data_IF_176796688054
#
_entry.id   IF_176796688054
#
_cell.length_a   1.000
_cell.length_b   1.000
_cell.length_c   1.000
_cell.angle_alpha   90.00
_cell.angle_beta   90.00
_cell.angle_gamma   90.00
#
_symmetry.space_group_name_H-M   'P 1'
#
loop_
_entity.id
_entity.type
_entity.pdbx_description
1 polymer ?
#
# COMPACT_ATOMS: atom_id res chain seq x y z
N UNK A 1 63.30 10.91 71.40
CA UNK A 1 62.66 10.61 69.85
C UNK A 1 61.41 9.99 70.45
N UNK A 2 60.16 10.94 69.56
CA UNK A 2 58.88 10.15 69.14
C UNK A 2 58.71 9.75 67.73
N UNK A 3 57.88 9.14 68.12
CA UNK A 3 57.53 7.77 66.79
C UNK A 3 56.43 8.91 66.46
N UNK A 4 56.17 8.77 64.75
CA UNK A 4 55.10 9.48 64.24
C UNK A 4 53.78 8.53 64.11
N UNK A 5 52.54 8.87 64.55
CA UNK A 5 51.66 8.27 64.09
C UNK A 5 51.24 8.30 62.69
N UNK A 6 51.24 6.96 62.12
CA UNK A 6 50.66 6.82 60.35
C UNK A 6 49.81 7.15 60.79
N UNK A 7 48.91 8.02 59.65
CA UNK A 7 47.71 8.97 59.31
C UNK A 7 47.08 7.82 58.02
N UNK A 8 46.10 7.41 58.72
CA UNK A 8 45.41 6.14 57.71
C UNK A 8 45.02 7.44 56.77
N UNK A 9 45.53 7.18 55.46
CA UNK A 9 44.60 8.45 54.44
C UNK A 9 43.32 7.40 54.24
N UNK A 10 42.51 7.45 54.48
CA UNK A 10 41.21 6.53 54.26
C UNK A 10 40.70 7.68 52.79
N UNK A 11 41.18 7.14 51.88
CA UNK A 11 40.50 7.92 50.29
C UNK A 11 39.11 7.59 50.60
N UNK A 12 38.58 9.02 50.69
CA UNK A 12 37.36 9.72 50.18
C UNK A 12 37.04 9.20 49.04
N UNK A 13 36.34 8.38 48.13
CA UNK A 13 36.01 8.50 46.94
C UNK A 13 34.52 9.00 47.13
N UNK A 14 34.72 10.53 47.17
CA UNK A 14 33.40 11.15 46.86
C UNK A 14 33.18 11.31 45.37
N UNK A 15 32.59 11.52 44.99
CA UNK A 15 31.56 12.01 43.68
C UNK A 15 32.53 12.03 42.55
N UNK A 16 32.06 11.51 41.38
CA UNK A 16 31.50 11.88 40.36
C UNK A 16 31.11 10.76 39.59
N UNK A 17 29.46 10.39 39.99
CA UNK A 17 28.70 10.06 39.12
C UNK A 17 28.52 10.21 38.16
N UNK A 18 29.04 11.04 37.16
CA UNK A 18 28.47 11.38 35.60
C UNK A 18 27.33 10.98 35.56
N UNK A 19 26.30 11.85 35.48
CA UNK A 19 25.03 11.57 34.96
C UNK A 19 24.99 11.05 33.83
N UNK A 20 24.49 9.67 33.47
CA UNK A 20 24.32 8.72 32.40
C UNK A 20 23.39 9.40 31.79
N UNK A 21 23.32 11.06 31.15
CA UNK A 21 22.03 11.38 30.87
C UNK A 21 21.24 10.28 29.70
N UNK A 22 20.61 9.66 30.11
CA UNK A 22 19.94 8.11 29.52
C UNK A 22 18.84 9.52 28.31
N UNK A 23 19.54 9.63 26.97
CA UNK A 23 18.49 10.36 25.99
C UNK A 23 17.66 9.45 26.01
N UNK A 24 16.75 9.43 26.60
CA UNK A 24 15.32 9.47 25.93
C UNK A 24 14.92 9.80 25.02
N UNK A 25 15.51 9.25 23.56
CA UNK A 25 15.04 9.96 22.05
C UNK A 25 14.00 9.59 22.37
N UNK A 26 12.87 10.26 22.34
CA UNK A 26 11.58 10.11 22.21
C UNK A 26 11.16 10.21 20.75
N UNK A 27 11.00 8.72 20.49
CA UNK A 27 11.12 8.74 18.78
C UNK A 27 9.36 9.14 18.73
N UNK A 28 9.33 10.10 17.91
CA UNK A 28 7.85 10.53 17.68
C UNK A 28 7.63 9.72 15.92
N UNK A 29 7.34 8.44 16.36
CA UNK A 29 6.39 7.55 15.02
C UNK A 29 5.84 8.32 14.05
N UNK A 30 5.29 9.30 14.06
CA UNK A 30 4.21 10.05 13.42
C UNK A 30 5.25 10.28 12.32
N UNK A 31 6.43 11.07 11.78
CA UNK A 31 6.79 11.06 10.59
C UNK A 31 7.16 9.61 9.96
N UNK A 32 7.47 8.95 10.67
CA UNK A 32 7.57 7.38 9.74
C UNK A 32 6.24 7.01 9.02
N UNK A 33 5.37 7.11 9.52
CA UNK A 33 3.94 7.12 9.24
C UNK A 33 3.65 7.83 8.18
N UNK A 34 3.80 9.12 7.89
CA UNK A 34 4.09 9.60 6.86
C UNK A 34 4.71 9.44 5.24
N UNK A 35 6.35 8.94 6.23
CA UNK A 35 7.25 8.61 4.87
C UNK A 35 6.56 6.87 4.25
N UNK A 36 5.77 5.99 5.10
CA UNK A 36 5.51 5.08 5.04
C UNK A 36 4.10 5.19 3.67
N UNK A 37 3.10 6.00 4.05
CA UNK A 37 1.96 6.69 3.45
C UNK A 37 2.53 7.61 2.12
N UNK A 38 3.44 7.94 2.29
CA UNK A 38 4.13 8.83 0.81
C UNK A 38 4.82 8.00 -0.17
N UNK A 39 5.45 6.75 0.44
CA UNK A 39 6.04 5.87 -0.15
C UNK A 39 4.94 4.86 -0.73
N UNK A 40 3.97 4.55 -0.19
CA UNK A 40 2.62 3.55 -0.84
C UNK A 40 1.75 4.48 -1.68
N UNK A 41 1.97 5.58 -1.64
CA UNK A 41 1.11 6.62 -3.17
C UNK A 41 1.96 7.12 -4.00
N UNK A 42 3.38 7.69 -3.56
CA UNK A 42 3.55 8.45 -4.74
C UNK A 42 4.37 7.39 -6.39
N UNK A 43 3.95 6.58 -6.17
CA UNK A 43 4.50 5.69 -7.08
C UNK A 43 3.59 5.08 -7.91
N UNK A 44 2.18 5.59 -7.22
CA UNK A 44 0.71 5.60 -8.41
C UNK A 44 0.23 6.56 -8.59
N UNK A 45 0.85 7.70 -8.35
CA UNK A 45 0.53 8.87 -8.97
C UNK A 45 0.45 8.95 -10.06
N UNK A 46 1.64 8.38 -10.98
CA UNK A 46 1.11 8.34 -13.09
C UNK A 46 0.14 7.61 -12.84
N UNK A 47 -0.69 7.29 -12.51
CA UNK A 47 -2.31 6.28 -12.39
C UNK A 47 -3.05 6.84 -12.59
N UNK A 48 -3.57 7.64 -11.78
CA UNK A 48 -4.24 8.66 -11.81
C UNK A 48 -4.84 9.79 -13.49
N UNK A 49 -3.87 9.28 -14.52
CA UNK A 49 -4.33 9.75 -15.44
C UNK A 49 -3.95 8.40 -16.66
N UNK A 50 -4.43 7.68 -15.94
CA UNK A 50 -4.58 6.19 -16.80
C UNK A 50 -5.42 5.75 -17.64
N UNK A 51 -4.97 5.58 -19.12
CA UNK A 51 -5.80 5.32 -19.89
C UNK A 51 -6.05 3.76 -20.28
N UNK A 52 -7.30 3.63 -20.94
CA UNK A 52 -7.89 2.00 -20.84
C UNK A 52 -6.74 1.02 -21.26
N UNK A 53 -6.24 0.04 -20.40
CA UNK A 53 -5.75 -1.20 -20.57
C UNK A 53 -6.42 -2.29 -21.58
N UNK A 54 -5.31 -3.35 -21.71
CA UNK A 54 -5.82 -3.91 -22.21
C UNK A 54 -7.50 -5.14 -22.38
N UNK A 55 -7.70 -5.61 -20.65
CA UNK A 55 -9.06 -5.61 -20.18
C UNK A 55 -10.20 -4.90 -20.81
N UNK A 56 -9.99 -3.53 -20.51
CA UNK A 56 -11.41 -2.46 -20.71
C UNK A 56 -11.38 -2.23 -21.74
N UNK A 57 -10.40 -2.66 -22.54
CA UNK A 57 -10.50 -2.23 -24.39
C UNK A 57 -11.61 -3.66 -24.97
N UNK A 58 -11.24 -4.02 -24.20
CA UNK A 58 -11.97 -5.82 -24.77
C UNK A 58 -13.57 -5.57 -24.30
N UNK A 59 -13.52 -5.13 -22.87
CA UNK A 59 -14.87 -5.10 -22.41
C UNK A 59 -15.82 -3.51 -22.30
N UNK A 60 -15.40 -2.45 -22.26
CA UNK A 60 -15.82 -1.31 -22.47
C UNK A 60 -15.81 -0.82 -23.85
N UNK A 61 -15.09 -0.94 -24.35
CA UNK A 61 -14.72 0.42 -25.74
C UNK A 61 -15.47 -0.98 -26.88
N UNK A 62 -14.58 -2.44 -26.74
CA UNK A 62 -15.04 -3.18 -27.72
C UNK A 62 -16.43 -4.08 -27.23
N UNK A 63 -17.01 -4.22 -26.42
CA UNK A 63 -18.09 -4.92 -26.36
C UNK A 63 -19.18 -4.04 -27.00
N UNK A 64 -20.06 -4.95 -27.97
CA UNK A 64 -21.06 -3.76 -28.65
C UNK A 64 -22.17 -3.91 -27.45
N UNK A 65 -22.36 -4.61 -26.58
CA UNK A 65 -23.57 -4.36 -25.29
C UNK A 65 -23.22 -3.23 -24.38
N UNK A 66 -22.48 -2.95 -24.15
CA UNK A 66 -21.46 -1.73 -23.46
C UNK A 66 -21.76 -0.62 -24.09
N UNK A 67 -21.23 -0.40 -25.10
CA UNK A 67 -21.07 0.34 -26.61
C UNK A 67 -22.35 1.06 -26.88
N UNK A 68 -23.44 -0.35 -26.73
CA UNK A 68 -25.21 0.30 -27.15
C UNK A 68 -25.21 0.16 -28.18
N UNK A 69 -24.56 -0.60 -29.01
CA UNK A 69 -24.35 -1.21 -30.29
C UNK A 69 -25.54 -2.62 -30.32
N UNK A 70 -25.49 -3.04 -29.40
CA UNK A 70 -26.47 -4.27 -29.48
C UNK A 70 -27.25 -4.46 -28.68
N UNK A 71 -28.61 -5.26 -28.34
CA UNK A 71 -29.58 -5.67 -27.87
C UNK A 71 -28.43 -5.72 -25.95
N UNK A 72 -29.05 -5.23 -25.60
CA UNK A 72 -28.95 -5.50 -23.64
C UNK A 72 -29.07 -6.78 -23.43
N UNK A 73 -30.18 -7.28 -23.40
CA UNK A 73 -30.70 -8.34 -23.00
C UNK A 73 -29.41 -9.74 -23.77
N UNK A 74 -28.54 -9.49 -24.76
CA UNK A 74 -27.56 -10.27 -24.80
C UNK A 74 -26.61 -10.76 -23.77
N UNK A 75 -26.58 -9.99 -22.95
CA UNK A 75 -25.52 -9.93 -21.53
C UNK A 75 -25.86 -11.54 -21.12
N UNK A 76 -27.17 -11.49 -21.32
CA UNK A 76 -27.43 -13.18 -20.58
C UNK A 76 -27.23 -14.55 -21.29
N UNK A 77 -26.68 -14.06 -22.66
CA UNK A 77 -26.29 -14.91 -23.64
C UNK A 77 -24.45 -14.96 -23.86
N UNK A 78 -24.21 -13.67 -23.36
CA UNK A 78 -22.85 -13.84 -23.75
C UNK A 78 -21.37 -13.99 -22.33
N UNK A 79 -20.31 -13.48 -23.00
CA UNK A 79 -19.64 -13.77 -21.42
C UNK A 79 -19.02 -12.53 -21.68
N UNK A 80 -18.03 -11.90 -20.50
CA UNK A 80 -17.25 -11.05 -20.00
C UNK A 80 -16.67 -9.75 -21.17
N UNK A 81 -16.66 -10.93 -22.55
CA UNK A 81 -15.67 -10.31 -23.23
C UNK A 81 -16.48 -9.73 -25.06
N UNK A 82 -17.89 -10.03 -24.50
CA UNK A 82 -18.95 -9.67 -25.31
C UNK A 82 -19.01 -10.87 -26.68
N UNK A 83 -18.10 -11.70 -26.41
CA UNK A 83 -18.48 -13.05 -27.40
C UNK A 83 -19.75 -14.02 -26.90
N UNK A 84 -20.50 -14.67 -27.73
CA UNK A 84 -21.75 -15.77 -27.40
C UNK A 84 -20.71 -16.60 -26.60
N UNK A 85 -21.49 -17.12 -25.27
CA UNK A 85 -21.22 -18.45 -24.63
C UNK A 85 -21.09 -19.20 -24.79
N UNK A 86 -21.92 -19.76 -25.87
CA UNK A 86 -21.85 -20.80 -26.84
C UNK A 86 -20.78 -20.98 -27.45
N UNK A 87 -19.72 -19.75 -28.03
CA UNK A 87 -18.35 -19.87 -28.80
C UNK A 87 -17.49 -20.85 -28.35
N UNK A 88 -16.60 -21.14 -29.43
CA UNK A 88 -15.41 -21.64 -29.12
C UNK A 88 -14.86 -20.88 -28.72
N UNK A 89 -14.56 -19.09 -29.29
CA UNK A 89 -13.71 -18.27 -28.74
C UNK A 89 -13.95 -17.75 -27.41
N UNK A 90 -15.25 -18.36 -27.01
CA UNK A 90 -15.50 -17.49 -25.96
C UNK A 90 -14.71 -17.99 -24.37
N UNK A 91 -14.39 -17.12 -23.14
CA UNK A 91 -13.76 -17.53 -22.08
C UNK A 91 -14.98 -18.28 -21.03
N UNK A 92 -15.74 -18.05 -21.56
CA UNK A 92 -16.88 -18.68 -20.74
C UNK A 92 -17.13 -17.71 -19.58
N UNK A 93 -16.40 -16.69 -19.46
CA UNK A 93 -16.90 -16.17 -17.97
C UNK A 93 -17.70 -14.89 -17.94
N UNK A 94 -18.70 -16.38 -17.34
CA UNK A 94 -20.51 -15.64 -17.50
C UNK A 94 -20.47 -14.01 -16.02
N UNK A 95 -20.54 -12.75 -16.52
CA UNK A 95 -20.34 -11.78 -15.58
C UNK A 95 -21.49 -10.86 -15.76
N UNK A 96 -22.57 -11.11 -15.96
CA UNK A 96 -24.05 -10.09 -16.41
C UNK A 96 -24.01 -8.85 -15.64
N UNK A 97 -23.70 -8.75 -14.46
CA UNK A 97 -24.35 -7.89 -13.23
C UNK A 97 -22.80 -7.11 -13.42
N UNK A 98 -21.44 -7.49 -13.78
CA UNK A 98 -20.46 -6.24 -14.06
C UNK A 98 -20.56 -5.93 -15.03
N UNK A 99 -20.44 -7.19 -15.96
CA UNK A 99 -21.03 -5.87 -17.97
C UNK A 99 -22.13 -5.26 -18.01
N UNK A 100 -23.27 -4.82 -17.05
CA UNK A 100 -24.06 -4.29 -17.02
C UNK A 100 -23.60 -2.93 -16.11
N UNK A 101 -22.66 -3.04 -15.26
CA UNK A 101 -22.21 -2.05 -14.35
C UNK A 101 -21.53 -1.00 -14.76
N UNK A 102 -21.02 -1.08 -16.63
CA UNK A 102 -20.39 -0.66 -17.52
C UNK A 102 -21.37 -0.27 -18.67
N UNK A 103 -22.57 -0.44 -18.76
CA UNK A 103 -23.39 0.38 -19.82
C UNK A 103 -24.29 1.37 -19.30
#
# INVERSE_FOLDING_TARGET
MKRPKLKTRRREHAGAESPHKDRHHSWNPNWLILVIAALAILPYIPSLDGEFVFDDSATILNNPIVTGKSHLKQVFTTDYWGYSIASPQSHKSYRPLTTLTFW
#
